data_IF_386595892264
#
_entry.id   IF_386595892264
#
_cell.length_a   1.000
_cell.length_b   1.000
_cell.length_c   1.000
_cell.angle_alpha   90.00
_cell.angle_beta   90.00
_cell.angle_gamma   90.00
#
_symmetry.space_group_name_H-M   'P 1'
#
loop_
_entity.id
_entity.type
_entity.pdbx_description
1 polymer ?
#
# COMPACT_ATOMS: atom_id res chain seq x y z
N UNK A 1 -18.02 17.10 -27.69
CA UNK A 1 -17.53 15.98 -27.17
C UNK A 1 -15.97 15.97 -26.94
N UNK A 2 -15.71 16.13 -25.45
CA UNK A 2 -13.96 16.39 -25.16
C UNK A 2 -13.49 15.21 -25.37
N UNK A 3 -12.51 15.20 -25.85
CA UNK A 3 -11.58 14.35 -26.58
C UNK A 3 -10.77 13.44 -25.10
N UNK A 4 -10.82 12.30 -25.29
CA UNK A 4 -10.24 11.51 -23.87
C UNK A 4 -8.73 11.72 -23.62
N UNK A 5 -7.84 12.54 -24.64
CA UNK A 5 -7.08 12.85 -24.14
C UNK A 5 -7.14 13.99 -23.60
N UNK A 6 -7.95 14.87 -23.24
CA UNK A 6 -7.93 15.83 -22.59
C UNK A 6 -8.45 15.93 -21.19
N UNK A 7 -9.00 14.64 -20.91
CA UNK A 7 -9.49 14.72 -19.62
C UNK A 7 -8.24 14.31 -18.50
N UNK A 8 -8.59 15.06 -17.70
CA UNK A 8 -7.74 14.47 -16.38
C UNK A 8 -7.51 13.13 -16.05
N UNK A 9 -8.40 12.50 -16.23
CA UNK A 9 -8.90 11.28 -16.06
C UNK A 9 -8.57 10.34 -16.69
N UNK A 10 -7.83 10.58 -17.97
CA UNK A 10 -6.95 9.90 -18.76
C UNK A 10 -5.67 9.78 -18.44
N UNK A 11 -4.96 11.45 -17.30
CA UNK A 11 -3.75 11.22 -16.90
C UNK A 11 -3.19 10.29 -15.78
N UNK A 12 -4.51 10.42 -14.81
CA UNK A 12 -4.66 9.22 -14.05
C UNK A 12 -4.17 8.20 -14.27
N UNK A 13 -5.44 7.70 -14.78
CA UNK A 13 -4.89 6.39 -15.56
C UNK A 13 -3.89 5.60 -15.75
N UNK A 14 -3.19 6.35 -17.25
CA UNK A 14 -1.91 6.43 -17.46
C UNK A 14 -0.57 5.91 -16.32
N UNK A 15 -0.77 7.02 -14.95
CA UNK A 15 -0.17 7.10 -14.25
C UNK A 15 0.09 6.14 -13.77
N UNK A 16 -1.25 5.32 -13.23
CA UNK A 16 -1.79 4.78 -12.08
C UNK A 16 -1.51 3.07 -12.52
N UNK A 17 -1.78 3.10 -14.28
CA UNK A 17 -0.99 2.12 -14.58
C UNK A 17 0.65 1.80 -14.51
N UNK A 18 1.25 2.75 -14.96
CA UNK A 18 2.51 2.58 -14.68
C UNK A 18 3.02 2.21 -13.31
N UNK A 19 2.46 2.65 -12.33
CA UNK A 19 2.94 2.23 -10.60
C UNK A 19 2.36 0.74 -10.35
N UNK A 20 1.23 -0.01 -10.46
CA UNK A 20 1.13 -0.99 -10.92
C UNK A 20 1.66 -1.98 -11.76
N UNK A 21 2.12 -1.43 -12.69
CA UNK A 21 2.74 -2.39 -13.53
C UNK A 21 4.11 -2.87 -12.96
N UNK A 22 5.03 -1.75 -12.54
CA UNK A 22 6.05 -1.83 -11.97
C UNK A 22 5.87 -2.70 -10.84
N UNK A 23 5.03 -2.46 -9.56
CA UNK A 23 4.82 -3.63 -8.16
C UNK A 23 4.32 -3.99 -8.30
N UNK A 24 3.38 -4.87 -9.64
CA UNK A 24 2.88 -6.52 -10.23
C UNK A 24 3.89 -7.19 -10.87
N UNK A 25 4.97 -6.64 -10.97
CA UNK A 25 6.16 -7.12 -11.75
C UNK A 25 7.50 -7.66 -10.80
N UNK A 26 7.49 -6.93 -9.88
CA UNK A 26 8.21 -7.05 -8.67
C UNK A 26 7.44 -8.26 -7.76
N UNK A 27 6.33 -8.25 -7.48
CA UNK A 27 6.05 -9.06 -6.24
C UNK A 27 6.09 -10.59 -7.35
N UNK A 28 5.34 -10.25 -8.99
CA UNK A 28 5.28 -11.26 -9.19
C UNK A 28 6.71 -12.31 -9.00
N UNK A 29 7.62 -11.34 -9.03
CA UNK A 29 9.38 -12.23 -9.08
C UNK A 29 9.55 -13.02 -7.58
N UNK A 30 8.75 -12.09 -6.76
CA UNK A 30 8.38 -12.56 -5.45
C UNK A 30 7.56 -14.04 -5.25
N UNK A 31 7.10 -14.32 -6.42
CA UNK A 31 5.72 -15.46 -6.19
C UNK A 31 4.80 -14.94 -5.36
N UNK A 32 4.49 -13.55 -5.60
CA UNK A 32 3.41 -13.09 -4.77
C UNK A 32 2.51 -12.40 -5.27
N UNK A 33 1.10 -12.22 -5.03
CA UNK A 33 -0.62 -11.73 -5.64
C UNK A 33 0.02 -10.28 -5.17
N UNK A 34 -1.15 -9.33 -5.85
CA UNK A 34 -1.06 -7.92 -5.44
C UNK A 34 -2.03 -7.89 -3.88
N UNK A 35 -2.80 -8.88 -3.79
CA UNK A 35 -3.56 -8.55 -2.70
C UNK A 35 -2.78 -9.17 -1.31
N UNK A 36 -1.55 -9.89 -1.57
CA UNK A 36 -0.50 -10.26 -0.62
C UNK A 36 0.18 -9.42 -0.61
N UNK A 37 0.85 -8.64 -1.45
CA UNK A 37 1.20 -7.51 -1.80
C UNK A 37 1.02 -6.40 -0.43
N UNK A 38 -0.61 -5.77 -0.96
CA UNK A 38 -1.10 -4.95 -0.16
C UNK A 38 -1.16 -5.38 1.39
N UNK A 39 -1.41 -7.03 1.86
CA UNK A 39 -1.52 -7.22 3.41
C UNK A 39 0.34 -7.14 3.91
N UNK A 40 1.57 -7.17 3.04
CA UNK A 40 2.46 -6.88 3.30
C UNK A 40 2.64 -5.33 4.01
N UNK A 41 2.61 -4.71 2.92
CA UNK A 41 1.97 -3.06 3.21
C UNK A 41 1.73 -2.67 4.23
N UNK A 42 -0.04 -3.14 4.59
CA UNK A 42 -0.39 -2.74 5.30
C UNK A 42 0.29 -3.05 6.70
N UNK A 43 0.63 -4.83 6.93
CA UNK A 43 1.77 -5.00 8.10
C UNK A 43 2.76 -3.82 8.42
N UNK A 44 3.61 -3.71 7.36
CA UNK A 44 4.68 -2.54 7.09
C UNK A 44 4.33 -1.29 7.82
N UNK A 45 3.03 -0.68 8.07
CA UNK A 45 3.13 0.55 8.20
C UNK A 45 2.48 0.13 10.13
N UNK A 46 2.12 -0.69 10.68
CA UNK A 46 1.80 -0.82 11.93
C UNK A 46 2.62 -0.68 12.88
N UNK A 47 2.45 -0.26 14.01
CA UNK A 47 3.21 -0.06 15.07
C UNK A 47 3.14 -1.19 15.89
N UNK A 48 1.51 -1.93 15.88
CA UNK A 48 1.41 -3.00 16.68
C UNK A 48 0.61 -3.93 15.70
N UNK A 49 1.57 -5.59 16.52
CA UNK A 49 0.82 -7.07 15.50
C UNK A 49 -0.45 -7.05 15.58
N UNK A 50 -1.34 -6.63 14.26
CA UNK A 50 -2.56 -6.95 14.05
C UNK A 50 -3.08 -8.63 14.36
N UNK A 51 -3.67 -8.69 14.47
CA UNK A 51 -4.57 -10.29 14.39
C UNK A 51 -5.25 -9.87 13.04
N UNK A 52 -5.89 -11.57 12.23
CA UNK A 52 -6.80 -11.50 11.16
C UNK A 52 -7.93 -10.43 11.06
N UNK A 53 -8.87 -10.70 12.35
CA UNK A 53 -9.48 -9.76 12.27
C UNK A 53 -9.45 -7.82 11.61
N UNK A 54 -8.51 -7.90 12.30
CA UNK A 54 -8.05 -6.11 11.82
C UNK A 54 -7.76 -6.60 10.22
N UNK A 55 -7.65 -7.35 9.61
CA UNK A 55 -7.00 -7.38 8.14
C UNK A 55 -8.48 -7.12 7.66
N UNK A 56 -9.75 -8.46 8.16
CA UNK A 56 -10.57 -8.08 7.36
C UNK A 56 -11.19 -6.94 7.48
N UNK A 57 -11.15 -6.68 8.54
CA UNK A 57 -12.01 -4.55 8.91
C UNK A 57 -11.33 -3.91 7.64
N UNK A 58 -9.78 -3.55 7.66
CA UNK A 58 -9.27 -2.90 7.02
C UNK A 58 -9.29 -2.90 5.44
N UNK A 59 -9.41 -4.05 4.95
CA UNK A 59 -9.93 -4.31 3.58
C UNK A 59 -11.21 -4.92 3.70
N UNK A 60 -12.34 -4.61 4.25
CA UNK A 60 -13.16 -5.52 3.98
C UNK A 60 -13.54 -6.51 3.16
N UNK A 61 -12.98 -7.69 3.84
CA UNK A 61 -12.72 -8.88 3.00
C UNK A 61 -13.12 -10.31 3.85
N UNK A 62 -13.60 -11.16 3.57
CA UNK A 62 -14.05 -12.47 3.87
C UNK A 62 -12.70 -13.32 4.83
N UNK A 63 -13.19 -14.09 5.99
CA UNK A 63 -12.24 -14.28 7.16
C UNK A 63 -11.96 -15.80 6.19
N UNK A 64 -12.55 -16.36 5.05
CA UNK A 64 -12.16 -17.44 4.66
C UNK A 64 -10.65 -16.88 3.35
N UNK A 65 -11.03 -15.85 2.98
CA UNK A 65 -10.18 -14.79 1.87
C UNK A 65 -9.10 -14.78 2.74
N UNK A 66 -8.99 -13.93 3.66
CA UNK A 66 -7.95 -13.39 4.81
C UNK A 66 -7.21 -14.35 5.22
N UNK A 67 -7.61 -15.51 5.79
CA UNK A 67 -7.19 -16.38 6.32
C UNK A 67 -6.47 -17.58 4.94
N UNK A 68 -6.87 -17.25 3.52
CA UNK A 68 -6.30 -18.05 3.05
C UNK A 68 -5.26 -17.80 2.35
N UNK A 69 -5.40 -16.11 2.27
CA UNK A 69 -4.14 -15.04 2.13
C UNK A 69 -2.61 -15.24 2.96
N UNK A 70 -3.15 -15.12 3.97
CA UNK A 70 -2.35 -15.13 5.47
C UNK A 70 -1.41 -16.67 5.64
N UNK A 71 -2.62 -17.51 5.24
CA UNK A 71 -1.43 -18.92 5.03
C UNK A 71 -0.21 -19.40 4.10
N UNK A 72 -0.83 -18.80 3.29
CA UNK A 72 -0.34 -18.91 2.11
C UNK A 72 0.97 -17.90 2.00
N UNK A 73 1.52 -16.34 2.81
CA UNK A 73 1.77 -15.40 3.25
C UNK A 73 3.23 -16.54 4.01
N UNK A 74 2.35 -17.00 5.12
CA UNK A 74 3.15 -17.71 6.05
C UNK A 74 3.78 -19.26 5.75
N UNK A 75 3.56 -19.99 4.47
CA UNK A 75 4.39 -20.73 4.07
C UNK A 75 5.16 -20.42 3.21
N UNK A 76 5.38 -19.45 2.74
CA UNK A 76 6.77 -18.55 2.14
C UNK A 76 7.36 -17.81 2.97
N UNK A 77 7.31 -17.76 4.04
CA UNK A 77 8.24 -17.36 5.16
C UNK A 77 8.38 -15.97 5.35
N UNK A 78 7.21 -14.92 4.86
CA UNK A 78 6.85 -13.50 4.81
C UNK A 78 6.67 -12.91 6.11
N UNK A 79 5.63 -13.96 6.93
CA UNK A 79 4.82 -13.82 8.08
C UNK A 79 5.10 -14.89 8.84
N UNK A 80 4.72 -14.65 10.51
CA UNK A 80 4.75 -15.55 11.25
C UNK A 80 3.50 -15.90 12.36
N UNK A 81 2.86 -16.25 12.62
CA UNK A 81 2.03 -16.45 13.89
C UNK A 81 1.79 -16.65 15.33
N UNK A 82 2.28 -15.51 16.13
CA UNK A 82 2.67 -15.89 17.59
C UNK A 82 1.23 -15.33 18.41
N UNK A 83 1.15 -16.77 19.48
CA UNK A 83 -0.27 -16.15 20.21
C UNK A 83 -0.22 -14.83 20.81
N UNK A 84 -1.33 -14.80 21.33
CA UNK A 84 -1.64 -12.94 22.10
C UNK A 84 -1.25 -13.20 23.56
N UNK A 85 -0.27 -12.81 23.58
CA UNK A 85 -0.46 -13.23 25.50
C UNK A 85 -1.58 -12.85 26.61
N UNK A 86 -2.72 -11.81 25.83
CA UNK A 86 -3.68 -11.42 26.77
C UNK A 86 -5.24 -12.62 26.42
N UNK A 87 -4.94 -12.88 25.17
CA UNK A 87 -5.64 -13.60 24.43
C UNK A 87 -5.31 -14.67 23.81
N UNK A 88 -5.43 -16.14 24.12
CA UNK A 88 -4.91 -17.44 23.22
C UNK A 88 -5.59 -17.64 22.63
N UNK A 89 -6.50 -17.52 22.48
CA UNK A 89 -7.59 -17.45 21.00
C UNK A 89 -7.48 -16.89 19.81
N UNK A 90 -6.59 -15.69 20.43
CA UNK A 90 -6.12 -14.46 18.82
C UNK A 90 -4.83 -15.27 18.61
N UNK A 91 -4.24 -15.23 17.37
CA UNK A 91 -3.08 -15.42 16.89
C UNK A 91 -2.75 -13.80 15.96
N UNK A 92 -1.41 -13.34 17.19
CA UNK A 92 -0.71 -11.75 16.18
C UNK A 92 0.29 -12.55 14.99
N UNK A 93 -0.25 -11.13 14.13
CA UNK A 93 1.22 -11.76 12.95
C UNK A 93 1.85 -10.44 13.12
N UNK A 94 2.95 -11.11 13.00
CA UNK A 94 4.41 -10.75 12.78
C UNK A 94 4.98 -10.71 11.30
N UNK A 95 5.64 -9.70 10.64
CA UNK A 95 6.47 -9.72 9.52
C UNK A 95 7.62 -10.36 10.10
N UNK A 96 8.56 -11.34 8.94
CA UNK A 96 9.90 -12.19 9.10
C UNK A 96 10.22 -11.26 8.16
N UNK A 97 11.72 -11.46 8.07
CA UNK A 97 12.52 -10.94 7.49
C UNK A 97 12.86 -10.24 5.92
N UNK A 98 11.95 -11.57 5.44
CA UNK A 98 11.63 -11.66 3.89
C UNK A 98 10.20 -10.79 3.40
N UNK A 99 9.53 -10.45 4.36
CA UNK A 99 8.56 -9.42 3.94
C UNK A 99 8.86 -8.38 4.30
N UNK A 100 9.71 -7.99 5.61
CA UNK A 100 10.52 -6.08 5.45
C UNK A 100 11.38 -6.29 4.36
N UNK A 101 11.76 -6.78 3.69
CA UNK A 101 12.76 -7.06 2.32
C UNK A 101 11.59 -6.83 1.20
N UNK A 102 10.44 -7.72 1.07
CA UNK A 102 9.90 -7.42 -0.64
C UNK A 102 8.95 -5.69 0.03
N UNK A 103 8.58 -5.31 1.22
CA UNK A 103 7.99 -3.88 1.59
C UNK A 103 9.17 -2.66 1.50
N UNK A 104 10.44 -3.01 1.56
CA UNK A 104 11.35 -2.04 0.94
C UNK A 104 11.83 -1.89 -0.62
N UNK A 105 11.68 -2.86 -1.17
CA UNK A 105 11.66 -3.57 -2.42
C UNK A 105 10.80 -2.36 -3.29
N UNK A 106 9.32 -2.54 -2.88
CA UNK A 106 7.91 -2.00 -2.93
C UNK A 106 8.44 -0.46 -2.53
N UNK A 107 8.48 -0.06 -1.87
CA UNK A 107 8.92 1.38 -1.33
C UNK A 107 9.74 2.10 -2.33
N UNK A 108 11.24 1.33 -2.30
CA UNK A 108 11.97 1.63 -3.75
C UNK A 108 11.43 2.04 -5.62
N UNK A 109 10.57 0.68 -5.68
CA UNK A 109 10.31 0.95 -7.30
C UNK A 109 9.08 2.00 -6.81
N UNK A 110 8.33 2.68 -5.78
CA UNK A 110 7.37 3.81 -5.64
C UNK A 110 7.98 4.94 -5.84
N UNK A 111 9.05 5.13 -5.15
CA UNK A 111 9.73 6.67 -5.03
C UNK A 111 10.70 6.56 -6.72
N UNK A 112 11.51 5.31 -7.09
CA UNK A 112 12.23 5.81 -8.20
C UNK A 112 10.92 5.99 -9.68
N UNK A 113 9.99 5.44 -9.46
CA UNK A 113 8.12 6.10 -10.49
C UNK A 113 7.72 7.57 -9.88
N UNK A 114 7.99 7.54 -8.78
CA UNK A 114 7.79 9.39 -8.10
C UNK A 114 9.16 10.37 -8.82
N UNK A 115 10.19 9.77 -8.49
CA UNK A 115 11.02 10.31 -9.18
C UNK A 115 11.12 10.76 -10.47
N UNK A 116 10.81 9.58 -11.47
CA UNK A 116 10.13 9.96 -12.94
C UNK A 116 9.45 10.94 -12.91
N UNK A 117 8.72 10.84 -12.67
CA UNK A 117 7.20 11.28 -12.88
C UNK A 117 7.05 13.45 -12.73
N UNK A 118 8.11 13.47 -11.78
CA UNK A 118 8.49 14.83 -11.08
C UNK A 118 10.13 14.83 -11.86
N UNK A 119 10.51 14.21 -13.25
CA UNK A 119 11.87 14.67 -13.57
C UNK A 119 11.69 15.72 -14.59
N UNK A 120 12.32 17.08 -14.10
CA UNK A 120 12.56 18.09 -14.63
C UNK A 120 12.16 19.40 -14.20
N UNK A 121 10.95 18.93 -13.06
CA UNK A 121 10.44 20.00 -11.90
C UNK A 121 11.39 20.82 -11.98
N UNK A 122 10.97 22.08 -11.37
CA UNK A 122 11.42 23.14 -10.37
C UNK A 122 10.71 22.36 -8.69
N UNK A 123 11.48 23.19 -7.85
CA UNK A 123 10.88 22.73 -6.77
C UNK A 123 9.38 23.24 -6.38
N UNK A 124 9.14 24.40 -6.56
CA UNK A 124 7.73 24.99 -6.87
C UNK A 124 7.04 24.41 -7.57
N UNK A 125 7.57 23.63 -9.00
CA UNK A 125 6.36 23.14 -9.60
C UNK A 125 5.90 21.87 -8.83
N UNK A 126 7.02 20.89 -8.11
CA UNK A 126 6.75 19.56 -7.58
C UNK A 126 5.84 20.31 -6.29
N UNK A 127 5.92 21.28 -4.99
CA UNK A 127 5.11 21.72 -4.77
C UNK A 127 3.67 22.05 -5.31
N UNK A 128 3.52 22.78 -5.95
CA UNK A 128 2.26 23.05 -6.84
C UNK A 128 1.77 22.16 -7.30
N UNK A 129 2.43 20.83 -8.00
CA UNK A 129 1.95 19.53 -8.32
C UNK A 129 1.17 19.01 -7.00
N UNK A 130 1.98 18.97 -5.96
CA UNK A 130 1.27 17.98 -4.95
C UNK A 130 0.23 18.61 -4.21
N UNK A 131 0.06 19.80 -4.28
CA UNK A 131 -0.94 21.06 -3.11
C UNK A 131 -2.52 20.41 -4.96
N UNK A 132 -2.35 20.88 -5.49
CA UNK A 132 -3.20 20.45 -6.64
C UNK A 132 -3.74 19.06 -6.80
N UNK A 133 -2.94 17.82 -6.50
CA UNK A 133 -3.93 16.53 -6.62
C UNK A 133 -4.35 16.60 -5.07
N UNK A 134 -3.49 17.23 -4.04
CA UNK A 134 -4.04 16.92 -2.66
C UNK A 134 -5.61 17.48 -2.78
N UNK A 135 -5.61 18.83 -3.62
CA UNK A 135 -7.42 19.57 -3.38
C UNK A 135 -8.01 18.58 -4.64
N UNK A 136 -7.66 18.02 -5.62
CA UNK A 136 -8.18 17.06 -6.20
C UNK A 136 -8.70 15.89 -5.46
N UNK A 137 -8.02 15.31 -4.86
CA UNK A 137 -8.73 14.39 -3.67
C UNK A 137 -9.75 15.05 -2.91
N UNK A 138 -9.57 16.13 -2.04
CA UNK A 138 -10.61 17.09 -1.24
C UNK A 138 -12.19 17.34 -1.99
N UNK A 139 -11.75 17.40 -3.35
CA UNK A 139 -12.61 18.04 -4.05
C UNK A 139 -13.84 16.90 -4.17
N UNK A 140 -13.20 15.41 -4.66
CA UNK A 140 -14.02 14.07 -4.81
C UNK A 140 -14.40 13.74 -3.09
N UNK A 141 -14.75 14.63 -2.07
CA UNK A 141 -15.08 14.05 -0.36
C UNK A 141 -14.23 13.20 -0.15
N UNK A 142 -12.96 12.96 0.04
CA UNK A 142 -12.19 11.66 0.06
C UNK A 142 -11.41 12.36 1.19
N UNK A 143 -11.09 11.34 2.06
CA UNK A 143 -9.59 12.44 3.69
C UNK A 143 -8.68 12.23 2.78
N UNK A 144 -8.33 13.65 3.04
CA UNK A 144 -6.53 13.91 3.16
C UNK A 144 -5.65 12.43 2.89
N UNK A 145 -5.13 12.07 1.82
CA UNK A 145 -4.05 11.35 1.75
C UNK A 145 -3.11 12.22 2.55
N UNK A 146 -2.39 12.25 3.78
CA UNK A 146 -1.47 12.96 4.47
C UNK A 146 -0.23 11.96 4.09
N UNK A 147 0.40 11.67 3.83
CA UNK A 147 1.60 10.46 3.87
C UNK A 147 2.12 10.08 5.30
N UNK A 148 1.80 11.46 5.79
CA UNK A 148 2.50 11.22 7.27
C UNK A 148 1.56 12.06 8.44
N UNK A 149 0.45 11.60 8.62
CA UNK A 149 -0.18 11.41 9.80
C UNK A 149 0.25 12.09 11.03
N UNK A 150 0.24 13.23 11.27
CA UNK A 150 0.56 14.23 12.54
C UNK A 150 -0.12 13.23 13.75
N UNK A 151 0.85 12.78 14.38
CA UNK A 151 0.14 12.04 15.55
C UNK A 151 -0.54 12.95 15.98
N UNK A 152 -2.35 12.33 16.36
CA UNK A 152 -2.63 13.39 17.29
C UNK A 152 -2.51 13.34 18.11
N UNK A 153 -2.37 14.19 19.25
CA UNK A 153 -1.67 14.62 20.54
C UNK A 153 -2.56 14.48 21.07
N UNK A 154 -2.86 13.28 21.88
CA UNK A 154 -4.03 13.75 22.84
C UNK A 154 -3.57 12.91 24.10
#
# INVERSE_FOLDING_TARGET
>A
MIPLSQLYAFYFKVLHCQFDQSVSHALTQMDLTAAQGHILGYLAHRKDAPCSRDIEQAFHLSHPTVSGLLVRLQKKDFIEFRPDPSDRRCKRIYMLPRGHACTQMIRRIIQENEAKIVAGFTPEEKELFGTLLQRSISNLGLPSCDPNPKEETT
#
